data_IF_858678919909
#
_entry.id   IF_858678919909
#
_cell.length_a   1.000
_cell.length_b   1.000
_cell.length_c   1.000
_cell.angle_alpha   90.00
_cell.angle_beta   90.00
_cell.angle_gamma   90.00
#
_symmetry.space_group_name_H-M   'P 1'
#
loop_
_entity.id
_entity.type
_entity.pdbx_description
1 polymer ?
#
# COMPACT_ATOMS: atom_id res chain seq x y z
N UNK A 1 -2.15 33.42 -9.91
CA UNK A 1 -3.39 32.43 -9.54
C UNK A 1 -3.66 31.08 -9.70
N UNK A 2 -3.32 29.92 -9.49
CA UNK A 2 -3.51 28.82 -9.81
C UNK A 2 -4.53 27.84 -9.70
N UNK A 3 -4.90 27.29 -10.78
CA UNK A 3 -6.03 26.77 -10.77
C UNK A 3 -6.68 25.41 -9.85
N UNK A 4 -7.40 25.42 -8.48
CA UNK A 4 -7.55 24.20 -8.02
C UNK A 4 -7.20 23.03 -8.32
N UNK A 5 -6.94 22.73 -9.69
CA UNK A 5 -6.51 20.96 -10.21
C UNK A 5 -5.59 21.03 -10.15
N UNK A 6 -4.61 21.76 -10.49
CA UNK A 6 -2.65 21.68 -10.45
C UNK A 6 -2.52 22.05 -8.80
N UNK A 7 -3.04 22.00 -8.10
CA UNK A 7 -2.83 22.87 -6.52
C UNK A 7 -2.41 21.27 -6.33
N UNK A 8 -3.73 20.35 -6.51
CA UNK A 8 -3.98 19.06 -6.36
C UNK A 8 -3.36 17.93 -6.97
N UNK A 9 -2.47 18.76 -8.00
CA UNK A 9 -1.37 18.11 -9.28
C UNK A 9 -0.10 17.88 -8.18
N UNK A 10 0.76 18.31 -7.26
CA UNK A 10 1.85 18.61 -6.30
C UNK A 10 1.84 17.22 -5.50
N UNK A 11 0.86 16.07 -5.10
CA UNK A 11 1.26 14.99 -4.68
C UNK A 11 1.91 14.12 -5.53
N UNK A 12 2.16 13.87 -6.45
CA UNK A 12 2.58 12.84 -7.16
C UNK A 12 4.18 12.73 -7.17
N UNK A 13 5.09 13.53 -7.22
CA UNK A 13 6.28 13.37 -6.86
C UNK A 13 6.98 12.72 -5.48
N UNK A 14 6.00 13.61 -4.29
CA UNK A 14 5.84 13.30 -3.39
C UNK A 14 5.64 11.86 -2.49
N UNK A 15 4.34 11.34 -3.42
CA UNK A 15 3.95 9.62 -3.08
C UNK A 15 5.20 8.94 -4.18
N UNK A 16 6.01 9.14 -4.70
CA UNK A 16 6.78 8.25 -5.20
C UNK A 16 7.98 7.89 -4.85
N UNK A 17 8.35 9.47 -4.26
CA UNK A 17 9.08 9.39 -3.62
C UNK A 17 9.29 9.03 -2.18
N UNK A 18 8.46 9.18 -1.38
CA UNK A 18 8.08 8.59 -0.19
C UNK A 18 7.87 7.53 -0.15
N UNK A 19 7.20 7.04 -1.23
CA UNK A 19 6.93 5.43 -1.27
C UNK A 19 8.26 4.50 -1.35
N UNK A 20 8.71 5.08 -2.05
CA UNK A 20 10.73 4.73 -2.55
C UNK A 20 10.95 4.72 -1.33
N UNK A 21 11.16 5.95 -0.34
CA UNK A 21 11.82 6.21 0.44
C UNK A 21 11.76 5.16 1.77
N UNK A 22 10.22 4.78 1.91
CA UNK A 22 9.19 3.58 2.66
C UNK A 22 10.07 2.51 2.62
N UNK A 23 9.79 2.02 1.22
CA UNK A 23 10.03 0.75 0.91
C UNK A 23 11.23 0.03 0.66
N UNK A 24 12.29 0.87 -0.04
CA UNK A 24 13.91 0.80 0.15
C UNK A 24 14.87 1.62 1.34
N UNK A 25 14.66 2.11 1.85
CA UNK A 25 15.15 3.00 2.46
C UNK A 25 15.67 2.82 3.96
N UNK A 26 14.45 2.70 4.67
CA UNK A 26 13.99 2.13 6.08
C UNK A 26 13.73 1.12 6.19
N UNK A 27 12.25 0.10 5.74
CA UNK A 27 12.05 -0.65 5.95
C UNK A 27 12.43 -2.00 5.22
N UNK A 28 13.20 -1.85 4.47
CA UNK A 28 13.26 -2.78 2.77
C UNK A 28 13.75 -4.16 3.02
N UNK A 29 14.23 -4.27 4.44
CA UNK A 29 14.30 -5.89 4.89
C UNK A 29 13.57 -6.42 5.08
N UNK A 30 12.63 -5.48 6.53
CA UNK A 30 11.89 -6.04 7.13
C UNK A 30 10.65 -6.65 6.11
N UNK A 31 10.24 -5.38 5.35
CA UNK A 31 8.77 -5.54 4.33
C UNK A 31 9.11 -6.58 3.21
N UNK A 32 10.38 -7.64 2.94
CA UNK A 32 10.46 -8.52 2.48
C UNK A 32 9.21 -9.27 2.08
N UNK A 33 8.54 -9.70 2.49
CA UNK A 33 7.63 -10.38 2.33
C UNK A 33 6.14 -9.63 1.90
N UNK A 34 6.44 -8.54 1.86
CA UNK A 34 5.42 -7.41 1.36
C UNK A 34 5.43 -7.12 -0.08
N UNK A 35 6.93 -6.98 -0.09
CA UNK A 35 8.08 -6.42 -1.40
C UNK A 35 7.73 -7.73 -2.24
N UNK A 36 7.16 -8.61 -2.09
CA UNK A 36 6.72 -9.32 -3.21
C UNK A 36 5.26 -9.14 -3.69
N UNK A 37 4.14 -8.96 -2.99
CA UNK A 37 3.22 -8.62 -3.37
C UNK A 37 2.75 -6.77 -4.00
N UNK A 38 3.52 -5.61 -3.12
CA UNK A 38 3.58 -5.05 -3.21
C UNK A 38 4.79 -4.57 -4.28
N UNK A 39 5.74 -4.83 -4.76
CA UNK A 39 6.99 -5.03 -5.53
C UNK A 39 6.26 -5.22 -6.91
N UNK A 40 5.61 -6.20 -6.94
CA UNK A 40 5.14 -5.97 -8.36
C UNK A 40 4.46 -5.45 -8.81
N UNK A 41 3.46 -4.61 -8.02
CA UNK A 41 2.64 -3.67 -8.45
C UNK A 41 3.45 -2.27 -8.62
N UNK A 42 4.33 -2.35 -7.69
CA UNK A 42 5.41 -0.75 -7.92
C UNK A 42 6.14 -1.09 -9.36
N UNK A 43 6.68 -2.43 -9.56
CA UNK A 43 7.48 -2.35 -10.88
C UNK A 43 6.36 -2.09 -12.06
N UNK A 44 5.75 -2.49 -11.75
CA UNK A 44 4.43 -2.45 -12.93
C UNK A 44 4.34 -0.76 -13.62
N UNK A 45 3.84 -0.08 -12.30
CA UNK A 45 3.51 1.28 -12.24
C UNK A 45 5.10 2.09 -12.29
N UNK A 46 6.03 1.69 -12.17
CA UNK A 46 7.32 2.27 -12.35
C UNK A 46 7.96 1.87 -14.22
N UNK A 47 7.26 0.80 -14.64
CA UNK A 47 8.01 0.38 -16.13
C UNK A 47 6.81 1.12 -16.58
N UNK A 48 5.54 1.58 -16.17
CA UNK A 48 4.96 2.19 -17.16
C UNK A 48 5.04 3.97 -17.57
N UNK A 49 5.45 4.44 -16.23
CA UNK A 49 5.67 5.70 -16.38
C UNK A 49 7.01 5.65 -16.71
N UNK A 50 8.09 5.06 -16.72
CA UNK A 50 9.39 4.96 -17.70
C UNK A 50 8.92 4.82 -19.46
N UNK A 51 7.98 4.52 -19.97
CA UNK A 51 7.71 4.83 -20.97
C UNK A 51 7.33 5.86 -21.54
N UNK A 52 6.99 6.96 -21.11
CA UNK A 52 6.64 8.56 -21.26
C UNK A 52 6.40 8.93 -19.72
N UNK A 53 7.64 9.60 -19.00
CA UNK A 53 7.57 10.50 -18.19
C UNK A 53 6.74 11.76 -18.32
N UNK A 54 6.80 12.27 -19.28
CA UNK A 54 5.80 13.11 -19.40
C UNK A 54 4.35 13.20 -19.41
N UNK A 55 3.64 12.22 -20.04
CA UNK A 55 2.36 11.75 -19.94
C UNK A 55 2.01 10.75 -18.56
N UNK A 56 3.19 10.07 -18.03
CA UNK A 56 2.35 9.27 -17.09
C UNK A 56 3.34 9.83 -15.32
N UNK A 57 3.29 11.17 -15.88
CA UNK A 57 4.09 12.16 -14.44
C UNK A 57 2.44 12.22 -13.65
N UNK A 58 1.63 11.53 -13.80
CA UNK A 58 0.53 11.79 -12.98
C UNK A 58 -0.55 9.97 -12.80
N UNK A 59 -0.46 9.67 -11.80
CA UNK A 59 -0.49 8.27 -11.49
C UNK A 59 -1.67 7.80 -12.02
N UNK A 60 -2.89 8.72 -11.76
CA UNK A 60 -4.01 8.54 -12.31
C UNK A 60 -4.76 8.54 -14.02
N UNK A 61 -3.52 9.19 -14.71
CA UNK A 61 -3.32 9.24 -16.11
C UNK A 61 -3.35 7.74 -17.06
N UNK A 62 -2.35 6.72 -15.50
CA UNK A 62 -2.40 5.58 -16.44
C UNK A 62 -3.78 4.73 -16.18
N UNK A 63 -4.19 5.04 -14.94
CA UNK A 63 -5.13 4.40 -14.61
C UNK A 63 -6.49 4.78 -15.48
N UNK A 64 -6.59 6.01 -15.91
CA UNK A 64 -8.03 6.58 -16.47
C UNK A 64 -7.58 6.06 -17.82
N UNK A 65 -6.66 5.75 -18.56
CA UNK A 65 -6.23 5.46 -19.79
C UNK A 65 -6.80 3.69 -19.84
N UNK A 66 -6.73 3.08 -18.97
CA UNK A 66 -7.00 1.45 -18.59
C UNK A 66 -8.57 2.00 -18.72
N UNK A 67 -9.19 2.50 -17.89
CA UNK A 67 -10.80 2.56 -17.61
C UNK A 67 -11.12 2.98 -19.03
N UNK A 68 -10.85 3.97 -19.93
CA UNK A 68 -11.47 4.27 -21.01
C UNK A 68 -11.12 3.29 -22.17
N UNK A 69 -10.21 2.23 -22.23
CA UNK A 69 -10.06 1.07 -22.79
C UNK A 69 -10.15 0.15 -22.44
N UNK A 70 -11.09 0.10 -20.92
CA UNK A 70 -11.85 -1.12 -20.38
C UNK A 70 -11.00 -2.19 -20.07
N UNK A 71 -9.58 -1.75 -19.86
CA UNK A 71 -8.86 -2.86 -19.20
C UNK A 71 -8.46 -2.63 -17.98
N UNK A 72 -8.81 -1.81 -17.11
CA UNK A 72 -8.79 -1.42 -16.04
C UNK A 72 -8.99 -2.50 -14.43
N UNK A 73 -9.67 -3.90 -15.12
CA UNK A 73 -10.20 -4.62 -14.34
C UNK A 73 -9.11 -6.06 -14.35
N UNK A 74 -7.57 -5.87 -15.12
CA UNK A 74 -6.93 -6.91 -15.92
C UNK A 74 -5.94 -7.05 -14.47
N UNK A 75 -5.79 -8.26 -14.29
CA UNK A 75 -4.93 -8.78 -13.06
C UNK A 75 -3.77 -8.18 -13.42
N UNK A 76 -3.01 -8.12 -14.86
CA UNK A 76 -1.66 -6.94 -14.79
C UNK A 76 -1.98 -5.54 -15.28
N UNK A 77 -2.96 -5.09 -15.19
CA UNK A 77 -3.12 -3.96 -15.01
C UNK A 77 -2.09 -2.61 -13.63
N UNK A 78 -2.25 -1.18 -14.06
CA UNK A 78 -2.18 -0.20 -13.37
C UNK A 78 -2.88 -0.07 -12.47
N UNK A 79 -4.28 0.04 -13.14
CA UNK A 79 -5.27 0.08 -12.25
C UNK A 79 -5.51 -0.90 -11.25
N UNK A 80 -5.46 -1.93 -10.99
CA UNK A 80 -5.48 -2.87 -10.13
C UNK A 80 -4.13 -3.18 -9.42
N UNK A 81 -3.12 -2.94 -9.54
CA UNK A 81 -2.02 -2.90 -9.41
C UNK A 81 -2.15 -1.34 -8.38
N UNK A 82 -2.58 -0.21 -8.85
CA UNK A 82 -2.87 1.01 -7.73
C UNK A 82 -3.89 0.50 -6.82
N UNK A 83 -4.78 -0.61 -6.43
CA UNK A 83 -6.30 -0.74 -5.95
C UNK A 83 -5.07 -1.46 -4.56
N UNK A 84 -4.60 -2.74 -4.98
CA UNK A 84 -4.21 -3.76 -4.14
C UNK A 84 -3.15 -3.23 -3.84
N UNK A 85 -2.19 -2.21 -3.70
CA UNK A 85 -1.05 -1.08 -3.50
C UNK A 85 -1.41 -0.65 -1.86
N UNK A 86 -2.91 -0.10 -2.80
CA UNK A 86 -3.27 1.29 -1.18
C UNK A 86 -3.88 0.48 -0.21
N UNK A 87 -4.52 -0.88 -0.46
CA UNK A 87 -4.77 -1.58 0.31
C UNK A 87 -4.33 -2.11 1.39
N UNK A 88 -2.48 -2.48 0.52
CA UNK A 88 -2.14 -3.74 1.88
C UNK A 88 -1.27 -2.13 2.39
N UNK A 89 -1.50 -0.66 2.00
CA UNK A 89 -0.72 0.09 2.85
C UNK A 89 -1.36 0.91 4.01
N UNK A 90 -2.71 0.40 3.95
CA UNK A 90 -3.74 0.67 4.79
C UNK A 90 -3.56 -0.22 6.32
N UNK A 91 -3.54 -1.87 5.30
CA UNK A 91 -3.13 -2.68 6.16
C UNK A 91 -1.63 -3.04 7.19
N UNK A 92 -1.00 -1.75 6.66
CA UNK A 92 0.40 -1.48 7.27
C UNK A 92 0.38 -0.43 8.09
N UNK A 93 -0.79 0.75 8.13
CA UNK A 93 -0.94 1.32 8.84
C UNK A 93 -1.44 1.04 10.18
N UNK A 94 -2.59 0.32 9.88
CA UNK A 94 -3.00 -0.41 11.22
C UNK A 94 -2.28 -1.45 11.92
N UNK A 95 -1.45 -2.02 11.09
CA UNK A 95 -0.64 -2.92 11.87
C UNK A 95 0.46 -1.51 12.84
N UNK A 96 0.95 -0.93 12.32
CA UNK A 96 1.86 -0.32 13.33
C UNK A 96 0.87 0.45 14.26
N UNK A 97 0.18 0.96 14.23
CA UNK A 97 -1.25 1.64 14.92
C UNK A 97 -1.35 0.60 15.90
N UNK A 98 -1.51 -0.72 15.61
CA UNK A 98 -1.79 -1.98 16.51
C UNK A 98 -0.54 -2.05 17.85
N UNK A 99 0.61 -1.93 16.61
CA UNK A 99 1.98 -2.36 17.26
C UNK A 99 2.18 -1.13 18.77
N UNK A 100 2.00 -0.13 17.98
CA UNK A 100 2.32 1.43 18.90
C UNK A 100 1.76 1.23 20.11
N UNK A 101 0.49 0.71 19.74
CA UNK A 101 -0.71 0.95 20.98
C UNK A 101 -0.28 -0.35 22.33
N UNK A 102 -0.25 -1.22 21.62
CA UNK A 102 -0.05 -2.95 21.94
C UNK A 102 1.08 -3.51 22.25
N UNK A 103 1.71 -3.23 23.61
CA UNK A 103 3.44 -3.67 23.32
C UNK A 103 2.88 -5.02 23.65
N UNK A 104 1.92 -5.38 24.90
CA UNK A 104 1.65 -7.10 24.77
C UNK A 104 0.95 -7.70 23.84
N UNK A 105 1.03 -7.17 23.13
CA UNK A 105 0.24 -8.39 21.91
C UNK A 105 1.16 -9.28 21.01
N UNK A 106 0.73 -10.11 20.83
CA UNK A 106 1.48 -11.09 19.69
C UNK A 106 1.26 -10.43 18.44
N UNK A 107 2.51 -10.63 17.36
CA UNK A 107 2.36 -10.97 15.96
C UNK A 107 0.93 -10.92 15.75
N UNK A 108 0.60 -12.10 15.90
CA UNK A 108 -0.95 -12.33 14.66
C UNK A 108 -1.95 -11.90 15.74
N UNK A 109 -2.14 -11.50 16.74
CA UNK A 109 -3.24 -10.63 17.42
C UNK A 109 -3.07 -9.01 16.19
N UNK A 110 -2.18 -8.67 16.47
CA UNK A 110 -1.80 -7.11 15.31
C UNK A 110 -2.04 -7.29 14.31
N UNK A 111 -1.75 -8.18 13.36
CA UNK A 111 -2.34 -8.66 11.90
C UNK A 111 -3.77 -9.38 12.04
N UNK A 112 -4.27 -9.75 12.46
CA UNK A 112 -5.64 -10.25 12.34
C UNK A 112 -6.79 -9.06 12.53
N UNK A 113 -6.01 -7.96 13.62
CA UNK A 113 -7.13 -6.86 13.92
C UNK A 113 -7.07 -6.14 12.97
N UNK A 114 -5.51 -5.61 12.50
CA UNK A 114 -5.70 -4.77 11.28
C UNK A 114 -5.90 -5.56 10.15
N UNK A 115 -5.93 -6.65 9.72
CA UNK A 115 -6.43 -7.33 8.45
C UNK A 115 -8.38 -7.37 8.75
N UNK A 116 -8.84 -7.17 9.81
CA UNK A 116 -10.39 -7.45 10.29
C UNK A 116 -10.70 -5.53 9.91
N UNK A 117 -10.10 -4.36 9.99
CA UNK A 117 -10.42 -3.12 9.61
C UNK A 117 -9.71 -2.97 8.10
N UNK A 118 -9.02 -3.69 7.61
CA UNK A 118 -9.10 -3.45 5.94
C UNK A 118 -9.35 -3.88 5.13
N UNK A 119 -8.15 -4.96 4.85
CA UNK A 119 -8.37 -6.30 3.92
C UNK A 119 -9.53 -7.23 4.22
N UNK A 120 -9.95 -7.83 5.14
CA UNK A 120 -11.50 -8.62 4.83
C UNK A 120 -11.92 -8.11 4.31
N UNK A 121 -12.82 -7.39 4.38
CA UNK A 121 -14.13 -7.00 3.37
C UNK A 121 -13.62 -7.17 1.92
N UNK A 122 -12.39 -7.14 1.68
CA UNK A 122 -12.29 -7.35 0.07
C UNK A 122 -11.72 -8.69 -0.66
N UNK A 123 -11.26 -9.58 0.36
CA UNK A 123 -11.19 -10.90 0.26
C UNK A 123 -12.29 -11.64 0.40
N UNK A 124 -11.94 -12.78 -0.88
CA UNK A 124 -12.71 -14.14 -0.95
C UNK A 124 -13.01 -14.71 -0.09
N UNK A 125 -13.53 -16.22 0.36
CA UNK A 125 -12.86 -17.13 1.53
C UNK A 125 -11.54 -17.94 0.69
N UNK A 126 -10.91 -17.69 -0.37
CA UNK A 126 -9.90 -18.22 -0.71
C UNK A 126 -8.58 -17.47 -0.23
N UNK A 127 -8.83 -15.69 -0.90
CA UNK A 127 -8.01 -14.93 0.22
C UNK A 127 -7.83 -14.73 1.16
N UNK A 128 -8.57 -14.78 2.06
CA UNK A 128 -8.99 -15.08 3.25
C UNK A 128 -8.55 -16.13 4.03
N UNK A 129 -8.20 -17.31 3.59
CA UNK A 129 -7.73 -18.80 4.01
C UNK A 129 -6.35 -18.48 3.79
N UNK A 130 -5.82 -17.70 2.46
CA UNK A 130 -4.37 -18.22 2.35
C UNK A 130 -3.94 -16.89 3.59
N UNK A 131 -4.85 -15.92 3.72
CA UNK A 131 -4.56 -15.42 4.50
C UNK A 131 -3.91 -15.60 5.91
N UNK A 132 -4.71 -16.48 6.39
CA UNK A 132 -5.01 -17.14 8.00
C UNK A 132 -3.58 -17.96 7.60
N UNK A 133 -3.21 -19.06 6.65
CA UNK A 133 -2.11 -19.93 6.57
C UNK A 133 -0.70 -18.72 6.60
N UNK A 134 -0.69 -17.81 6.03
CA UNK A 134 0.43 -16.89 5.92
C UNK A 134 0.58 -16.26 7.58
N UNK A 135 -0.37 -16.22 8.31
CA UNK A 135 0.09 -15.65 9.95
C UNK A 135 0.88 -16.39 10.86
N UNK A 136 0.27 -18.05 10.05
CA UNK A 136 1.40 -18.97 11.03
C UNK A 136 2.68 -19.10 10.37
N UNK A 137 3.01 -18.96 9.60
CA UNK A 137 4.29 -18.55 9.21
C UNK A 137 5.03 -17.22 9.27
N UNK A 138 4.45 -15.96 9.95
CA UNK A 138 4.84 -14.87 10.15
C UNK A 138 5.67 -14.95 11.25
N UNK A 139 6.39 -14.03 11.47
CA UNK A 139 7.90 -14.10 12.22
C UNK A 139 6.94 -13.85 13.72
N UNK A 140 7.58 -14.17 14.76
CA UNK A 140 6.91 -14.14 15.94
C UNK A 140 7.27 -12.22 16.09
N UNK A 141 7.10 -11.31 17.15
CA UNK A 141 6.79 -10.09 17.26
C UNK A 141 8.47 -9.53 17.23
N UNK A 142 8.74 -9.97 18.01
CA UNK A 142 10.32 -10.13 18.69
C UNK A 142 11.09 -9.48 17.08
N UNK A 143 10.81 -10.87 16.14
CA UNK A 143 12.19 -10.90 15.35
C UNK A 143 11.12 -9.85 14.62
N UNK A 144 10.23 -9.44 14.01
CA UNK A 144 8.95 -8.43 13.16
C UNK A 144 9.96 -7.04 13.91
N UNK A 145 10.19 -7.05 15.06
CA UNK A 145 10.41 -5.51 15.05
C UNK A 145 12.35 -5.35 15.20
N UNK A 146 12.85 -5.99 15.09
CA UNK A 146 14.32 -6.54 14.95
C UNK A 146 14.41 -6.40 13.64
N UNK A 147 13.78 -6.76 12.95
CA UNK A 147 14.19 -6.51 11.16
C UNK A 147 13.71 -5.41 10.70
N UNK A 148 12.94 -4.52 11.53
CA UNK A 148 11.96 -3.00 10.91
C UNK A 148 12.68 -2.39 11.96
N UNK A 149 13.32 -2.43 13.20
CA UNK A 149 14.04 -1.13 13.83
C UNK A 149 15.25 -1.14 13.13
N UNK A 150 16.03 -2.46 12.22
CA UNK A 150 16.87 -2.11 11.79
C UNK A 150 18.72 -1.30 12.71
N UNK A 151 18.78 0.06 12.55
CA UNK A 151 19.77 0.51 13.42
C UNK A 151 19.25 2.00 14.04
N UNK A 152 17.99 1.96 13.71
CA UNK A 152 17.05 2.96 14.25
C UNK A 152 16.20 3.16 15.36
N UNK A 153 15.04 3.86 15.37
CA UNK A 153 14.16 3.87 16.52
C UNK A 153 12.78 3.83 15.45
N UNK A 154 12.58 2.49 15.94
CA UNK A 154 11.56 1.83 15.10
C UNK A 154 10.10 2.42 15.81
N UNK A 155 10.33 2.94 16.99
CA UNK A 155 8.62 3.52 17.46
C UNK A 155 8.36 4.87 16.48
N UNK A 156 9.54 5.82 16.50
CA UNK A 156 9.08 6.92 15.92
C UNK A 156 9.21 6.94 14.14
N UNK A 157 9.86 5.52 13.62
CA UNK A 157 9.63 5.11 12.37
C UNK A 157 8.00 4.60 12.03
N UNK A 158 7.61 4.24 12.56
CA UNK A 158 5.90 3.61 12.91
C UNK A 158 5.18 4.63 12.58
N UNK A 159 5.64 5.58 14.00
CA UNK A 159 5.00 7.18 13.87
C UNK A 159 4.45 7.77 12.84
N UNK A 160 5.89 8.44 12.04
CA UNK A 160 6.15 9.11 10.94
C UNK A 160 5.52 8.30 9.75
N UNK A 161 5.59 6.81 10.10
CA UNK A 161 4.63 5.68 8.72
C UNK A 161 3.03 6.43 9.09
N UNK A 162 2.80 6.19 10.29
CA UNK A 162 0.76 5.98 10.36
C UNK A 162 0.64 7.98 10.80
N UNK A 163 1.53 8.60 10.30
CA UNK A 163 1.36 9.99 10.01
C UNK A 163 1.36 10.36 8.49
N UNK A 164 2.47 10.17 7.96
CA UNK A 164 2.59 10.46 6.44
C UNK A 164 1.58 10.15 5.51
N UNK A 165 1.51 8.39 5.43
CA UNK A 165 0.33 7.92 4.39
C UNK A 165 -0.58 8.08 4.38
N UNK A 166 -1.54 8.05 5.34
CA UNK A 166 -3.07 8.05 5.59
C UNK A 166 -3.66 9.30 4.31
N UNK A 167 -2.96 10.34 4.05
CA UNK A 167 -3.54 11.25 3.86
C UNK A 167 -3.40 10.98 2.44
N UNK A 168 -2.34 10.52 1.82
CA UNK A 168 -2.45 9.47 0.07
C UNK A 168 -3.22 8.26 -0.10
N UNK A 169 -3.24 7.90 1.12
CA UNK A 169 -4.22 6.54 0.68
C UNK A 169 -5.85 7.00 0.78
N UNK A 170 -5.96 8.11 1.23
CA UNK A 170 -7.45 8.77 1.19
C UNK A 170 -7.45 9.11 -0.08
N UNK A 171 -6.57 9.61 -0.15
CA UNK A 171 -6.74 10.50 -2.00
C UNK A 171 -6.86 9.12 -3.17
N UNK A 172 -5.95 8.42 -2.98
CA UNK A 172 -6.24 7.02 -3.79
C UNK A 172 -7.81 6.44 -3.73
N UNK A 173 -8.16 6.03 -2.44
CA UNK A 173 -9.56 5.36 -2.75
C UNK A 173 -10.24 6.38 -3.10
N UNK A 174 -10.63 7.49 -3.13
CA UNK A 174 -11.39 8.57 -3.48
C UNK A 174 -11.18 8.69 -5.27
N UNK A 175 -10.12 8.61 -5.95
CA UNK A 175 -10.16 8.80 -6.91
C UNK A 175 -10.34 6.92 -7.52
N UNK A 176 -9.96 5.80 -6.95
CA UNK A 176 -10.21 4.96 -7.23
C UNK A 176 -12.15 4.37 -7.47
N UNK A 177 -12.50 5.21 -5.85
CA UNK A 177 -14.00 5.73 -6.37
C UNK A 177 -14.53 6.23 -7.26
N UNK A 178 -14.03 7.54 -7.24
CA UNK A 178 -14.88 7.79 -8.82
C UNK A 178 -14.61 7.08 -10.08
N UNK A 179 -13.90 5.87 -10.51
CA UNK A 179 -13.73 5.30 -11.48
C UNK A 179 -14.10 4.03 -11.26
N UNK A 180 -14.78 3.88 -10.16
CA UNK A 180 -15.80 2.35 -9.84
C UNK A 180 -14.92 1.11 -9.58
N UNK A 181 -13.66 1.42 -9.40
CA UNK A 181 -12.49 0.32 -8.64
C UNK A 181 -12.72 -0.01 -7.11
N UNK A 182 -13.25 1.29 -6.70
CA UNK A 182 -12.78 0.85 -5.56
C UNK A 182 -13.67 -0.17 -4.37
N UNK A 183 -14.53 -0.82 -5.07
CA UNK A 183 -15.25 -1.84 -4.32
C UNK A 183 -14.93 -3.33 -4.70
N UNK A 184 -13.82 -3.52 -6.08
CA UNK A 184 -13.59 -5.16 -6.55
C UNK A 184 -12.84 -5.98 -5.49
N UNK A 185 -13.14 -6.94 -5.32
CA UNK A 185 -12.63 -8.24 -4.28
C UNK A 185 -11.66 -9.12 -5.44
N UNK A 186 -10.54 -9.19 -4.06
CA UNK A 186 -9.51 -10.58 -4.71
C UNK A 186 -10.90 -11.73 -5.26
N UNK A 187 -10.41 -12.41 -6.11
CA UNK A 187 -10.66 -13.73 -7.28
C UNK A 187 -10.41 -14.61 -5.81
#
# INVERSE_FOLDING_TARGET
MSDPITEKCSLNLSWMSAKRFCLTDKFGAAMALVKSDIGGNITRLETKYLLDPSKYNQLYTMVQEEVDAKTAKGSSSCANGLLWLTRAMDFLVELFRDLLAHSDWSMSQACSDSYGKTLKKFHGWLASSSFTVAMKLAPDRKKFMEVIAGTGDVAADMEKFCTIFPPFLEENHKFLASVGLDDMKAS
#
